data_IF_907854241800
#
_entry.id   IF_907854241800
#
_cell.length_a   1.000
_cell.length_b   1.000
_cell.length_c   1.000
_cell.angle_alpha   90.00
_cell.angle_beta   90.00
_cell.angle_gamma   90.00
#
_symmetry.space_group_name_H-M   'P 1'
#
loop_
_entity.id
_entity.type
_entity.pdbx_description
1 polymer ?
#
# COMPACT_ATOMS: atom_id res chain seq x y z
N UNK A 1 4.21 -13.81 -9.60
CA UNK A 1 2.57 -12.80 -9.18
C UNK A 1 3.24 -12.32 -7.98
N UNK A 2 2.62 -10.91 -7.60
CA UNK A 2 2.46 -10.18 -5.68
C UNK A 2 1.82 -11.12 -5.32
N UNK A 3 2.15 -11.72 -4.17
CA UNK A 3 1.19 -12.26 -3.00
C UNK A 3 -0.02 -11.38 -2.62
N UNK A 4 0.63 -9.87 -2.88
CA UNK A 4 -0.30 -8.70 -1.97
C UNK A 4 -0.98 -8.20 -2.91
N UNK A 5 -2.22 -7.63 -3.01
CA UNK A 5 -3.40 -6.49 -3.69
C UNK A 5 -2.82 -5.40 -2.74
N UNK A 6 -3.57 -4.20 -4.05
CA UNK A 6 -4.01 -2.94 -3.11
C UNK A 6 -5.31 -3.44 -2.24
N UNK A 7 -5.88 -4.36 -2.79
CA UNK A 7 -7.51 -4.36 -2.36
C UNK A 7 -6.91 -5.37 -0.72
N UNK A 8 -5.97 -6.35 -0.91
CA UNK A 8 -5.61 -7.05 0.39
C UNK A 8 -4.95 -5.98 1.25
N UNK A 9 -4.80 -4.91 1.16
CA UNK A 9 -4.00 -4.09 1.86
C UNK A 9 -5.00 -3.16 2.81
N UNK A 10 -6.25 -2.67 2.09
CA UNK A 10 -7.23 -2.36 2.45
C UNK A 10 -7.93 -2.99 3.89
N UNK A 11 -7.98 -4.32 3.18
CA UNK A 11 -8.71 -5.58 4.23
C UNK A 11 -7.97 -5.45 5.49
N UNK A 12 -6.77 -5.57 5.40
CA UNK A 12 -5.43 -5.76 6.62
C UNK A 12 -5.86 -4.08 7.43
N UNK A 13 -6.30 -3.44 6.60
CA UNK A 13 -6.17 -2.24 7.43
C UNK A 13 -7.53 -1.99 8.20
N UNK A 14 -8.63 -2.26 7.74
CA UNK A 14 -10.00 -2.37 8.64
C UNK A 14 -9.65 -3.64 9.60
N UNK A 15 -9.16 -4.75 9.22
CA UNK A 15 -9.00 -5.49 10.44
C UNK A 15 -7.79 -5.38 11.69
N UNK A 16 -7.00 -4.47 11.22
CA UNK A 16 -6.57 -3.84 12.51
C UNK A 16 -7.07 -2.49 13.18
N UNK A 17 -8.20 -1.66 12.34
CA UNK A 17 -9.04 -1.11 13.35
C UNK A 17 -9.88 -1.48 13.80
N UNK A 18 -10.53 -3.04 13.43
CA UNK A 18 -11.84 -3.70 14.71
C UNK A 18 -10.73 -4.60 15.60
N UNK A 19 -9.59 -4.43 15.68
CA UNK A 19 -8.90 -5.23 16.47
C UNK A 19 -8.40 -4.16 17.57
N UNK A 20 -8.38 -2.80 17.34
CA UNK A 20 -8.34 -1.53 18.08
C UNK A 20 -9.28 -1.25 18.56
N UNK A 21 -10.47 -0.95 17.96
CA UNK A 21 -11.97 -1.06 18.59
C UNK A 21 -12.12 -2.12 19.59
N UNK A 22 -11.98 -3.37 19.92
CA UNK A 22 -11.82 -4.06 21.10
C UNK A 22 -11.61 -3.83 22.28
N UNK A 23 -13.27 -3.71 22.77
CA UNK A 23 -12.94 -2.78 24.42
C UNK A 23 -12.71 -3.46 25.41
N UNK A 24 -12.35 -5.02 25.25
CA UNK A 24 -11.29 -5.53 26.39
C UNK A 24 -10.00 -5.99 25.88
N UNK A 25 -9.70 -4.80 25.24
CA UNK A 25 -7.94 -4.53 25.17
C UNK A 25 -7.43 -3.56 25.72
N UNK A 26 -7.00 -4.00 26.64
CA UNK A 26 -6.12 -3.21 27.43
C UNK A 26 -4.68 -3.40 27.93
N UNK A 27 -4.20 -1.93 29.24
CA UNK A 27 -2.81 -2.81 29.73
C UNK A 27 -2.00 -2.78 28.48
N UNK A 28 -1.00 -3.79 28.74
CA UNK A 28 0.47 -4.14 28.07
C UNK A 28 -0.05 -4.63 26.43
N UNK A 29 -1.28 -5.13 26.50
CA UNK A 29 -2.15 -5.89 24.73
C UNK A 29 -2.45 -4.39 24.09
N UNK A 30 -3.25 -3.38 24.48
CA UNK A 30 -3.37 -2.95 24.22
C UNK A 30 -1.75 -1.50 23.34
N UNK A 31 -1.02 -1.57 24.17
CA UNK A 31 0.48 -0.86 23.55
C UNK A 31 0.41 -1.60 22.85
N UNK A 32 0.97 -3.08 22.86
CA UNK A 32 1.69 -4.00 21.51
C UNK A 32 0.55 -3.54 20.34
N UNK A 33 -0.62 -3.39 20.66
CA UNK A 33 -1.17 -3.38 19.35
C UNK A 33 -1.22 -2.32 18.88
N UNK A 34 -1.28 -1.00 19.54
CA UNK A 34 -1.00 0.33 18.98
C UNK A 34 0.59 0.65 18.32
N UNK A 35 1.49 -0.19 18.92
CA UNK A 35 2.70 -0.53 18.11
C UNK A 35 2.46 -1.21 16.75
N UNK A 36 1.75 -2.31 16.88
CA UNK A 36 1.73 -3.29 15.73
C UNK A 36 0.51 -2.19 14.79
N UNK A 37 -0.90 -1.14 15.00
CA UNK A 37 -1.11 -0.41 14.58
C UNK A 37 -0.36 0.72 13.49
N UNK A 38 0.25 0.89 14.22
CA UNK A 38 1.77 2.10 13.59
C UNK A 38 2.65 1.97 12.79
N UNK A 39 3.42 0.47 12.55
CA UNK A 39 4.22 -0.43 11.68
C UNK A 39 3.63 -0.54 10.62
N UNK A 40 2.14 -0.92 10.92
CA UNK A 40 0.76 -1.49 9.38
C UNK A 40 0.56 -0.63 8.69
N UNK A 41 0.27 0.86 9.29
CA UNK A 41 -0.05 2.04 8.74
C UNK A 41 0.83 2.71 8.11
N UNK A 42 2.59 2.50 8.68
CA UNK A 42 3.93 3.12 8.13
C UNK A 42 4.02 2.81 6.64
N UNK A 43 4.02 1.32 6.91
CA UNK A 43 4.07 0.10 5.63
C UNK A 43 3.04 0.25 4.52
N UNK A 44 1.92 0.65 4.84
CA UNK A 44 0.43 0.87 3.82
C UNK A 44 0.92 2.00 3.13
N UNK A 45 1.75 3.27 4.01
CA UNK A 45 1.82 4.50 3.16
C UNK A 45 2.50 4.13 2.17
N UNK A 46 3.44 3.93 2.46
CA UNK A 46 4.63 3.22 1.61
C UNK A 46 4.23 2.83 0.42
N UNK A 47 3.35 1.49 0.48
CA UNK A 47 3.02 0.98 -0.35
C UNK A 47 1.74 2.13 -1.51
N UNK A 48 1.18 2.66 -0.74
CA UNK A 48 0.30 3.38 -1.43
C UNK A 48 1.33 4.71 -2.30
N UNK A 49 2.37 5.12 -1.87
CA UNK A 49 3.19 6.23 -2.50
C UNK A 49 3.53 5.53 -3.69
N UNK A 50 3.85 4.04 -3.57
CA UNK A 50 4.30 3.17 -4.46
C UNK A 50 3.29 3.44 -5.35
N UNK A 51 1.91 2.74 -4.88
CA UNK A 51 0.96 2.84 -5.99
C UNK A 51 0.93 4.17 -6.83
N UNK A 52 1.26 5.54 -6.48
CA UNK A 52 0.91 6.65 -6.90
C UNK A 52 1.88 6.89 -7.72
N UNK A 53 3.50 6.56 -7.93
CA UNK A 53 4.36 6.58 -8.65
C UNK A 53 4.08 6.16 -9.93
N UNK A 54 3.57 4.65 -9.60
CA UNK A 54 3.27 3.95 -11.05
C UNK A 54 1.86 4.11 -11.41
N UNK A 55 1.12 5.13 -10.72
CA UNK A 55 -0.34 5.98 -11.53
C UNK A 55 0.08 6.82 -12.45
N UNK A 56 1.06 7.87 -12.26
CA UNK A 56 1.55 8.66 -12.69
C UNK A 56 2.29 8.95 -13.86
N UNK A 57 3.16 7.28 -13.48
CA UNK A 57 3.98 6.55 -14.87
C UNK A 57 2.92 6.37 -15.77
N UNK A 58 2.06 5.90 -15.42
CA UNK A 58 1.12 5.57 -16.41
C UNK A 58 0.18 6.85 -16.91
N UNK A 59 -0.18 7.33 -16.51
CA UNK A 59 -0.88 9.20 -16.95
C UNK A 59 -0.17 9.67 -17.67
N UNK A 60 1.49 9.64 -17.40
CA UNK A 60 2.73 9.93 -18.40
C UNK A 60 2.75 9.30 -19.64
N UNK A 61 2.59 8.45 -19.79
CA UNK A 61 2.85 7.58 -20.74
C UNK A 61 1.47 7.50 -21.47
N UNK A 62 0.45 7.67 -20.99
CA UNK A 62 -1.15 8.24 -22.00
C UNK A 62 -0.63 9.46 -22.46
N UNK A 63 -0.36 10.42 -22.23
CA UNK A 63 -0.32 11.80 -21.92
C UNK A 63 1.04 12.08 -22.91
N UNK A 64 1.82 11.20 -23.43
CA UNK A 64 2.83 11.21 -24.16
C UNK A 64 2.48 11.11 -25.63
N UNK A 65 2.34 12.13 -26.65
CA UNK A 65 2.28 12.02 -27.90
C UNK A 65 3.12 11.70 -28.91
N UNK A 66 3.88 10.95 -27.68
CA UNK A 66 5.79 10.70 -28.29
C UNK A 66 5.89 9.13 -28.57
N UNK A 67 6.31 8.83 -29.42
CA UNK A 67 6.76 7.20 -29.30
C UNK A 67 7.89 6.51 -28.45
N UNK A 68 8.76 7.39 -27.67
CA UNK A 68 9.34 7.28 -27.52
C UNK A 68 10.45 7.13 -25.99
N UNK A 69 9.27 7.35 -25.08
CA UNK A 69 8.99 7.46 -23.42
C UNK A 69 9.62 6.34 -22.82
N UNK A 70 10.55 5.96 -22.82
CA UNK A 70 11.53 4.93 -22.28
C UNK A 70 11.29 4.85 -20.25
N UNK A 71 9.91 4.39 -20.49
CA UNK A 71 9.54 4.20 -18.87
C UNK A 71 10.64 3.39 -17.92
N UNK A 72 11.23 4.04 -16.87
CA UNK A 72 12.09 2.77 -16.10
C UNK A 72 11.96 1.42 -15.38
N UNK A 73 12.88 0.77 -15.93
CA UNK A 73 12.59 -0.92 -15.50
C UNK A 73 11.73 -1.09 -14.20
N UNK A 74 11.94 -0.69 -13.13
CA UNK A 74 10.79 -0.39 -11.86
C UNK A 74 9.67 0.18 -11.57
N UNK A 75 9.53 0.26 -12.90
CA UNK A 75 7.97 1.36 -13.43
C UNK A 75 7.38 0.56 -14.37
N UNK A 76 7.96 -0.67 -14.84
CA UNK A 76 7.84 -1.88 -15.93
C UNK A 76 6.61 -2.63 -15.21
N UNK A 77 5.43 -2.67 -15.05
CA UNK A 77 4.27 -3.52 -14.90
C UNK A 77 4.89 -4.62 -15.15
N UNK A 78 5.30 -5.74 -14.57
CA UNK A 78 5.26 -6.93 -14.40
C UNK A 78 4.44 -7.97 -15.49
N UNK A 79 4.83 -7.85 -17.21
CA UNK A 79 4.22 -8.86 -17.91
C UNK A 79 4.35 -10.40 -17.79
N UNK A 80 3.90 -10.91 -16.90
CA UNK A 80 3.29 -12.47 -16.59
C UNK A 80 2.13 -12.12 -16.96
#
# INVERSE_FOLDING_TARGET
MARNKLGDLQNHLFEQLERLNDENLTGEQLETELKRAKAVSSVASQIIANGHLVLKAVQLKDNAISADVQVPKMLEAGDD
#
